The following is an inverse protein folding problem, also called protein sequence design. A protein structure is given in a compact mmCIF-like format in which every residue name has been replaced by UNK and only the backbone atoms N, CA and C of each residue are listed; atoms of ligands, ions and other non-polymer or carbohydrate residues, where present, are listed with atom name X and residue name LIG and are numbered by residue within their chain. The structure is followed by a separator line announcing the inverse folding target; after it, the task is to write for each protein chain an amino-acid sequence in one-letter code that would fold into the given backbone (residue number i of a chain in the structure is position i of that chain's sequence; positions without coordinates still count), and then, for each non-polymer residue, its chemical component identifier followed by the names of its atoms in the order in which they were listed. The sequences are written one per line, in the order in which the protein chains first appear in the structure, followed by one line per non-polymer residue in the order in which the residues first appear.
data_IF_904373757329
#
_entry.id   IF_904373757329
#
_cell.length_a   1.000
_cell.length_b   1.000
_cell.length_c   1.000
_cell.angle_alpha   90.00
_cell.angle_beta   90.00
_cell.angle_gamma   90.00
#
_symmetry.space_group_name_H-M   'P 1'
#
loop_
_entity.id
_entity.type
_entity.pdbx_description
1 polymer ?
#
# COMPACT_ATOMS: atom_id res chain seq x y z
N UNK A 1 -12.04 5.45 8.65
CA UNK A 1 -13.06 5.45 7.47
C UNK A 1 -14.47 5.29 8.18
N UNK A 2 -14.58 4.24 9.17
CA UNK A 2 -15.65 4.09 9.91
C UNK A 2 -15.91 5.66 11.13
N UNK A 3 -14.86 6.28 11.28
CA UNK A 3 -15.13 7.23 12.28
C UNK A 3 -15.81 8.53 11.31
N UNK A 4 -15.97 8.32 9.88
CA UNK A 4 -15.69 9.33 9.11
C UNK A 4 -17.23 9.38 7.88
N UNK A 5 -17.87 8.23 8.66
CA UNK A 5 -19.37 7.85 7.64
C UNK A 5 -19.79 6.43 7.04
N UNK A 6 -18.59 5.56 6.86
CA UNK A 6 -18.56 4.51 5.93
C UNK A 6 -18.96 3.35 7.22
N UNK A 7 -19.87 2.62 6.62
CA UNK A 7 -20.48 1.35 7.87
C UNK A 7 -19.07 0.55 7.52
N UNK A 8 -19.19 -0.32 9.22
CA UNK A 8 -18.40 -0.55 9.30
C UNK A 8 -17.96 -2.25 8.28
N UNK A 9 -18.98 -2.48 7.32
CA UNK A 9 -18.56 -3.14 6.43
C UNK A 9 -17.76 -2.65 5.49
N UNK A 10 -18.09 -1.28 4.73
CA UNK A 10 -17.84 -0.28 4.24
C UNK A 10 -16.33 -0.49 4.29
N UNK A 11 -15.97 0.02 5.40
CA UNK A 11 -14.82 0.55 6.17
C UNK A 11 -13.82 -0.88 6.12
N UNK A 12 -14.43 -1.93 6.44
CA UNK A 12 -13.43 -3.12 6.47
C UNK A 12 -13.20 -3.47 5.01
N UNK A 13 -14.08 -3.30 4.41
CA UNK A 13 -13.47 -3.51 2.57
C UNK A 13 -12.34 -2.50 2.48
N UNK A 14 -12.54 -1.41 2.44
CA UNK A 14 -11.34 -0.59 1.96
C UNK A 14 -10.00 -0.66 2.98
N UNK A 15 -10.26 -1.10 3.66
CA UNK A 15 -8.97 -1.22 5.11
C UNK A 15 -8.42 -2.68 4.97
N UNK A 16 -9.11 -3.65 4.06
CA UNK A 16 -8.55 -4.64 3.51
C UNK A 16 -7.91 -4.48 2.03
N UNK A 17 -8.55 -3.57 1.39
CA UNK A 17 -8.02 -3.44 -0.03
C UNK A 17 -6.74 -2.63 -0.01
N UNK A 18 -6.37 -1.94 0.80
CA UNK A 18 -5.43 -1.14 1.29
C UNK A 18 -4.21 -1.70 1.70
N UNK A 19 -4.23 -2.86 3.02
CA UNK A 19 -3.47 -3.63 3.31
C UNK A 19 -3.14 -4.86 2.15
N UNK A 20 -4.11 -5.06 1.17
CA UNK A 20 -3.89 -5.94 -0.10
C UNK A 20 -2.93 -5.69 -0.81
N UNK A 21 -2.78 -4.12 -1.00
CA UNK A 21 -1.99 -3.81 -1.97
C UNK A 21 -0.45 -4.59 -1.60
N UNK A 22 0.19 -4.48 -0.63
CA UNK A 22 1.61 -5.07 0.31
C UNK A 22 1.69 -6.47 -0.40
N UNK A 23 0.69 -7.40 -0.11
CA UNK A 23 0.35 -8.83 -0.01
C UNK A 23 -0.03 -8.98 -1.37
N UNK A 24 -0.61 -8.35 -2.47
CA UNK A 24 -0.96 -8.89 -3.95
C UNK A 24 0.55 -9.19 -4.53
N UNK A 25 0.71 -10.68 -4.56
CA UNK A 25 1.97 -10.82 -4.75
C UNK A 25 1.51 -11.90 -6.35
N UNK A 26 0.47 -11.93 -6.83
CA UNK A 26 -0.14 -12.63 -7.87
C UNK A 26 0.10 -12.21 -9.34
N UNK A 27 1.10 -12.74 -9.83
CA UNK A 27 1.46 -11.95 -11.35
C UNK A 27 1.44 -13.27 -12.50
N UNK A 28 1.36 -14.27 -12.20
CA UNK A 28 1.46 -15.29 -12.82
C UNK A 28 0.04 -15.71 -13.84
N UNK A 29 -0.01 -15.80 -15.16
CA UNK A 29 -1.25 -15.90 -16.05
C UNK A 29 -2.16 -16.96 -15.21
N UNK A 30 -3.09 -17.24 -15.02
CA UNK A 30 -4.29 -18.57 -14.50
C UNK A 30 -5.04 -18.84 -15.33
N UNK A 31 -5.80 -19.81 -15.58
CA UNK A 31 -7.02 -20.51 -15.92
C UNK A 31 -7.83 -20.54 -15.17
N UNK A 32 -8.83 -20.09 -14.88
CA UNK A 32 -9.95 -19.64 -14.44
C UNK A 32 -11.54 -20.17 -15.58
N UNK A 33 -11.79 -21.14 -14.84
CA UNK A 33 -13.19 -21.64 -15.64
C UNK A 33 -14.54 -20.78 -15.23
N UNK A 34 -14.70 -19.73 -15.70
CA UNK A 34 -15.82 -18.90 -15.67
C UNK A 34 -15.43 -17.57 -16.47
N UNK A 35 -16.32 -17.07 -16.11
CA UNK A 35 -16.11 -15.17 -17.09
C UNK A 35 -17.03 -14.44 -16.72
N UNK A 36 -16.58 -13.53 -16.10
CA UNK A 36 -17.23 -11.82 -14.89
C UNK A 36 -17.09 -10.96 -16.32
N UNK A 37 -18.11 -10.28 -17.01
CA UNK A 37 -18.01 -9.25 -17.99
C UNK A 37 -17.31 -8.19 -17.64
N UNK A 38 -17.55 -8.00 -16.15
CA UNK A 38 -16.71 -6.55 -15.87
C UNK A 38 -15.31 -6.83 -15.75
N UNK A 39 -14.83 -8.33 -15.89
CA UNK A 39 -13.10 -8.19 -15.70
C UNK A 39 -12.91 -8.87 -17.07
N UNK A 40 -13.34 -8.11 -18.09
CA UNK A 40 -13.16 -8.74 -19.85
C UNK A 40 -11.80 -8.29 -20.00
N UNK A 41 -11.65 -7.47 -19.19
CA UNK A 41 -9.59 -6.39 -19.46
C UNK A 41 -8.88 -7.93 -19.02
N UNK A 42 -9.20 -8.66 -18.21
CA UNK A 42 -8.28 -9.06 -17.51
C UNK A 42 -8.66 -10.92 -18.16
N UNK A 43 -9.36 -11.09 -18.82
CA UNK A 43 -10.00 -12.80 -19.12
C UNK A 43 -9.81 -12.18 -20.94
N UNK A 44 -9.02 -13.23 -20.81
CA UNK A 44 -8.39 -13.90 -22.83
C UNK A 44 -8.51 -15.01 -22.61
N UNK A 45 -9.84 -15.33 -23.19
CA UNK A 45 -10.99 -16.91 -22.86
C UNK A 45 -10.90 -17.11 -21.44
N UNK A 46 -10.76 -18.36 -21.06
CA UNK A 46 -10.34 -18.25 -19.75
C UNK A 46 -9.23 -18.10 -18.48
N UNK A 47 -8.13 -17.48 -19.42
CA UNK A 47 -6.88 -16.98 -18.47
C UNK A 47 -7.28 -15.73 -18.33
N UNK A 48 -7.22 -15.63 -16.60
CA UNK A 48 -7.33 -14.58 -15.97
C UNK A 48 -5.55 -14.18 -15.69
N UNK A 49 -5.36 -12.83 -16.28
CA UNK A 49 -4.40 -12.65 -15.71
C UNK A 49 -4.24 -11.48 -14.47
N UNK A 50 -3.39 -12.05 -13.36
CA UNK A 50 -3.12 -10.86 -12.28
C UNK A 50 -2.28 -9.88 -12.11
N UNK A 51 -2.60 -8.51 -10.81
CA UNK A 51 -1.86 -7.93 -10.97
C UNK A 51 -0.94 -7.48 -9.45
N UNK A 52 0.12 -7.79 -9.76
CA UNK A 52 1.06 -7.34 -8.54
C UNK A 52 0.86 -6.35 -7.94
N UNK A 53 0.70 -6.07 -7.12
CA UNK A 53 0.90 -4.71 -6.34
C UNK A 53 2.20 -4.40 -5.21
N UNK A 54 2.53 -5.93 -4.87
CA UNK A 54 3.26 -5.69 -3.69
C UNK A 54 5.25 -6.16 -4.02
N UNK A 55 5.63 -5.85 -3.35
CA UNK A 55 6.57 -5.82 -3.17
C UNK A 55 7.67 -7.29 -2.63
N UNK A 56 7.17 -8.11 -1.67
CA UNK A 56 7.20 -8.83 -1.23
C UNK A 56 7.68 -10.17 -2.18
N UNK A 57 8.78 -10.50 -1.91
CA UNK A 57 9.68 -11.82 -2.54
C UNK A 57 10.61 -10.99 -3.85
N UNK A 58 10.10 -10.13 -4.69
CA UNK A 58 10.29 -9.54 -5.63
C UNK A 58 11.55 -8.59 -5.64
N UNK A 59 11.84 -8.31 -4.63
CA UNK A 59 13.27 -6.81 -4.77
C UNK A 59 14.33 -8.17 -4.64
N UNK A 60 14.45 -9.47 -4.35
CA UNK A 60 15.62 -9.65 -3.99
C UNK A 60 15.73 -10.53 -5.44
N UNK A 61 14.66 -10.54 -6.58
CA UNK A 61 15.10 -11.46 -7.81
C UNK A 61 15.31 -10.26 -8.52
N UNK A 62 14.92 -9.45 -8.35
CA UNK A 62 13.94 -8.54 -10.01
C UNK A 62 14.01 -6.93 -9.25
N UNK A 63 14.23 -6.54 -7.90
CA UNK A 63 14.07 -5.38 -8.08
C UNK A 63 14.50 -4.14 -9.37
N UNK A 64 15.72 -4.38 -9.70
CA UNK A 64 16.05 -3.16 -10.59
C UNK A 64 15.87 -3.68 -11.38
N UNK A 65 14.93 -4.39 -12.39
CA UNK A 65 14.16 -4.20 -13.61
C UNK A 65 13.29 -3.30 -13.61
N UNK A 66 13.50 -2.09 -14.68
CA UNK A 66 12.26 -1.31 -14.97
C UNK A 66 10.81 -1.34 -15.33
N UNK A 67 10.70 -2.41 -15.23
CA UNK A 67 9.53 -3.01 -15.34
C UNK A 67 8.59 -3.45 -13.96
N UNK A 68 9.67 -3.66 -12.72
CA UNK A 68 9.32 -3.92 -11.50
C UNK A 68 9.06 -1.92 -10.89
N UNK A 69 10.00 -1.59 -11.30
CA UNK A 69 9.56 0.14 -10.77
C UNK A 69 8.53 0.54 -11.51
N UNK A 70 8.43 0.50 -12.81
CA UNK A 70 6.99 1.07 -13.74
C UNK A 70 5.96 0.55 -12.92
N UNK A 71 5.83 -0.95 -13.00
CA UNK A 71 4.59 -1.82 -12.82
C UNK A 71 4.05 -2.07 -11.69
N UNK A 72 5.21 -1.95 -10.15
CA UNK A 72 4.84 -2.29 -9.11
C UNK A 72 4.91 -0.65 -8.10
N UNK A 73 6.16 -0.50 -8.04
CA UNK A 73 6.98 0.51 -6.72
C UNK A 73 5.90 2.53 -7.33
N UNK A 74 6.32 2.49 -8.21
CA UNK A 74 5.58 3.90 -8.87
C UNK A 74 4.29 3.99 -8.68
N UNK A 75 3.20 3.04 -9.18
CA UNK A 75 2.08 3.73 -9.49
C UNK A 75 1.05 2.91 -7.60
N UNK A 76 2.30 2.26 -6.82
CA UNK A 76 1.46 1.38 -5.42
C UNK A 76 2.35 1.76 -3.96
N UNK A 77 3.46 2.56 -4.50
CA UNK A 77 4.18 2.96 -2.82
C UNK A 77 5.22 3.93 -3.44
N UNK A 78 6.04 4.11 -4.89
CA UNK A 78 6.55 5.35 -3.83
C UNK A 78 6.46 6.48 -5.42
N UNK A 79 4.64 6.85 -5.29
CA UNK A 79 4.15 7.80 -6.17
C UNK A 79 4.98 9.31 -5.90
N UNK A 80 5.73 9.63 -6.99
CA UNK A 80 5.82 11.03 -7.16
C UNK A 80 5.04 12.21 -7.61
N UNK A 81 4.76 12.86 -6.67
CA UNK A 81 4.00 14.06 -7.39
C UNK A 81 3.95 15.05 -8.67
N UNK A 82 4.23 14.26 -9.59
CA UNK A 82 4.36 14.47 -11.15
C UNK A 82 3.59 15.52 -11.02
N UNK A 83 2.29 16.16 -10.75
CA UNK A 83 1.94 17.99 -10.94
C UNK A 83 2.96 18.88 -10.17
N UNK A 84 3.97 18.48 -9.65
CA UNK A 84 4.94 19.40 -8.80
C UNK A 84 5.91 19.53 -9.67
N UNK A 85 6.49 18.43 -10.28
CA UNK A 85 7.55 18.59 -11.89
C UNK A 85 7.52 19.65 -12.81
N UNK A 86 7.77 20.28 -12.52
CA UNK A 86 7.96 21.51 -13.85
C UNK A 86 8.96 20.99 -15.22
N UNK A 87 10.09 20.23 -15.25
CA UNK A 87 10.81 20.08 -15.84
C UNK A 87 11.19 18.30 -15.92
N UNK A 88 11.75 17.90 -17.04
CA UNK A 88 12.32 15.92 -16.86
C UNK A 88 13.23 15.83 -16.08
N UNK A 89 14.24 16.76 -15.48
CA UNK A 89 15.42 16.40 -14.69
C UNK A 89 14.42 17.13 -13.09
N UNK A 90 13.51 17.12 -12.88
CA UNK A 90 13.43 17.18 -11.38
C UNK A 90 13.07 15.79 -10.92
N UNK A 91 13.07 16.02 -9.36
CA UNK A 91 13.46 14.34 -8.82
C UNK A 91 11.34 13.84 -8.38
N UNK A 92 11.57 12.43 -8.78
CA UNK A 92 10.73 11.55 -8.86
C UNK A 92 10.77 11.11 -7.15
N UNK A 93 10.96 11.96 -6.74
CA UNK A 93 10.60 12.01 -5.15
C UNK A 93 9.64 11.91 -4.92
N UNK A 94 9.06 10.70 -3.68
CA UNK A 94 7.78 10.89 -3.02
C UNK A 94 7.91 12.27 -2.60
N UNK A 95 6.69 13.20 -2.42
CA UNK A 95 6.32 14.26 -1.53
C UNK A 95 5.05 14.23 -0.33
N UNK A 96 5.23 14.27 0.52
CA UNK A 96 4.42 13.81 1.85
C UNK A 96 3.07 14.59 1.27
N UNK A 97 1.89 13.95 1.52
CA UNK A 97 0.24 14.66 0.91
C UNK A 97 0.41 15.15 -0.13
N UNK A 98 1.21 14.03 -1.20
CA UNK A 98 1.69 14.71 -2.73
C UNK A 98 0.37 14.41 -3.52
N UNK A 99 0.41 15.75 -4.60
CA UNK A 99 -1.53 16.14 -4.90
C UNK A 99 -1.88 14.50 -5.99
N UNK A 100 -1.05 14.71 -6.44
CA UNK A 100 -1.47 13.06 -7.46
C UNK A 100 -1.90 12.04 -7.23
N UNK A 101 -1.20 11.94 -5.32
CA UNK A 101 -1.76 10.47 -4.63
C UNK A 101 -3.25 11.29 -4.25
N UNK A 102 -3.28 12.15 -3.71
CA UNK A 102 -4.67 12.70 -2.97
C UNK A 102 -5.50 13.07 -4.28
N UNK A 103 -5.51 13.44 -5.32
CA UNK A 103 -5.98 13.22 -6.39
C UNK A 103 -6.85 11.69 -6.83
N UNK A 104 -5.65 10.66 -6.82
CA UNK A 104 -6.56 9.60 -6.86
C UNK A 104 -7.75 9.29 -5.86
N UNK A 105 -7.21 9.61 -4.55
CA UNK A 105 -8.00 8.78 -3.69
C UNK A 105 -9.36 10.11 -3.50
N UNK A 106 -9.36 11.34 -4.48
CA UNK A 106 -10.64 12.24 -4.13
C UNK A 106 -11.45 11.64 -5.56
N UNK A 107 -10.59 10.89 -7.03
CA UNK A 107 -11.45 10.30 -8.47
C UNK A 107 -11.87 8.92 -7.43
N UNK A 108 -11.77 8.51 -6.64
CA UNK A 108 -11.94 7.02 -6.16
C UNK A 108 -13.05 7.74 -5.12
N UNK A 109 -13.16 8.24 -4.33
CA UNK A 109 -14.44 9.08 -3.67
C UNK A 109 -15.55 9.80 -4.72
N UNK A 110 -15.42 10.09 -5.49
CA UNK A 110 -16.15 10.77 -6.11
C UNK A 110 -17.19 9.78 -7.08
N UNK A 111 -16.57 9.14 -7.45
CA UNK A 111 -16.94 7.35 -8.08
C UNK A 111 -17.85 6.75 -7.43
N UNK A 112 -17.19 6.80 -5.97
CA UNK A 112 -18.02 5.80 -5.07
C UNK A 112 -19.34 6.53 -4.73
N UNK A 113 -19.38 7.96 -5.06
CA UNK A 113 -20.49 8.77 -4.19
C UNK A 113 -21.74 8.69 -5.16
N UNK A 114 -21.34 7.95 -6.70
CA UNK A 114 -22.53 7.63 -7.69
C UNK A 114 -22.60 6.43 -7.80
N UNK A 115 -22.42 5.28 -7.21
CA UNK A 115 -22.42 4.06 -7.46
C UNK A 115 -23.39 3.17 -6.51
N UNK A 116 -23.68 1.94 -6.70
CA UNK A 116 -24.40 1.40 -5.78
C UNK A 116 -24.29 0.13 -6.23
N UNK A 117 -24.63 -0.91 -5.25
CA UNK A 117 -24.86 -2.54 -5.84
C UNK A 117 -23.18 -2.34 -6.28
N UNK A 118 -23.05 -3.86 -7.05
CA UNK A 118 -21.81 -4.39 -7.26
C UNK A 118 -20.41 -3.26 -7.75
N UNK A 119 -21.35 -2.11 -8.32
CA UNK A 119 -20.25 -1.40 -8.75
C UNK A 119 -19.81 -0.63 -7.44
N UNK A 120 -20.69 0.33 -6.34
CA UNK A 120 -19.92 0.51 -5.44
C UNK A 120 -19.29 -0.65 -4.10
N UNK A 121 -19.57 -1.70 -4.28
CA UNK A 121 -17.72 -3.00 -4.15
C UNK A 121 -16.50 -2.77 -4.43
N UNK A 122 -16.87 -2.27 -5.50
CA UNK A 122 -15.57 -2.11 -6.65
C UNK A 122 -14.73 -0.82 -6.22
N UNK A 123 -15.85 0.28 -6.04
CA UNK A 123 -15.06 1.51 -6.23
C UNK A 123 -14.75 1.66 -4.41
N UNK A 124 -15.13 0.73 -3.64
CA UNK A 124 -14.70 1.03 -2.09
C UNK A 124 -13.20 -0.07 -2.31
N UNK A 125 -13.00 -0.70 -3.09
CA UNK A 125 -11.52 -1.30 -2.89
C UNK A 125 -10.77 -0.40 -3.88
N UNK A 126 -11.26 0.23 -5.02
CA UNK A 126 -10.16 1.33 -5.55
C UNK A 126 -9.81 2.53 -4.36
N UNK A 127 -10.93 2.85 -4.00
CA UNK A 127 -10.59 3.58 -2.96
C UNK A 127 -9.89 3.32 -2.15
N UNK A 128 -9.36 2.00 -1.27
CA UNK A 128 -8.47 1.19 -0.54
C UNK A 128 -7.06 1.47 -0.93
N UNK A 129 -6.89 1.55 -2.21
CA UNK A 129 -6.05 1.27 -3.07
C UNK A 129 -5.29 2.61 -3.09
N UNK A 130 -6.28 3.48 -3.07
CA UNK A 130 -5.70 4.68 -3.52
C UNK A 130 -5.03 5.53 -2.06
N UNK A 131 -5.62 4.99 -1.23
CA UNK A 131 -5.59 5.16 0.67
C UNK A 131 -3.99 4.94 0.51
N UNK A 132 -4.18 3.60 0.23
CA UNK A 132 -2.36 3.09 0.41
C UNK A 132 -1.49 3.83 -0.06
N UNK A 133 -1.55 4.16 -1.17
CA UNK A 133 -0.78 5.27 -2.10
C UNK A 133 -0.49 6.24 -1.03
N UNK A 134 -1.80 7.29 -0.80
CA UNK A 134 -1.73 8.23 0.05
C UNK A 134 -0.95 8.90 1.14
N UNK A 135 -1.42 7.40 1.80
CA UNK A 135 -0.56 6.96 3.28
C UNK A 135 0.65 7.15 2.80
N UNK A 136 1.59 5.73 2.01
CA UNK A 136 2.91 5.63 1.57
C UNK A 136 3.67 7.18 1.46
N UNK A 137 2.90 8.48 0.97
CA UNK A 137 3.26 9.47 0.63
C UNK A 137 4.26 10.05 1.94
N UNK A 138 3.66 9.79 3.14
CA UNK A 138 4.14 10.31 4.41
C UNK A 138 5.42 9.10 4.64
N UNK A 139 5.05 7.71 4.46
CA UNK A 139 5.77 6.86 4.81
C UNK A 139 7.39 6.61 3.98
N UNK A 140 7.30 7.25 2.33
CA UNK A 140 7.90 7.10 1.61
C UNK A 140 8.63 7.95 1.12
N UNK A 141 8.24 9.53 1.52
CA UNK A 141 8.87 10.65 1.07
C UNK A 141 10.47 10.86 1.32
N UNK A 142 11.13 11.65 0.32
CA UNK A 142 12.53 11.96 0.17
C UNK A 142 12.94 10.65 -0.62
N UNK A 143 12.05 9.52 -1.04
CA UNK A 143 12.30 8.16 -1.91
C UNK A 143 11.63 8.18 -3.03
N UNK A 144 12.24 7.53 -3.81
CA UNK A 144 11.55 6.97 -5.21
C UNK A 144 11.39 5.63 -5.64
N UNK A 145 10.72 5.43 -6.28
CA UNK A 145 10.58 4.39 -7.18
C UNK A 145 11.46 3.54 -7.90
N UNK A 146 12.50 4.67 -8.23
CA UNK A 146 13.62 4.13 -9.19
C UNK A 146 14.90 3.73 -8.88
N UNK A 147 15.57 2.84 -9.02
CA UNK A 147 16.76 2.88 -9.00
C UNK A 147 17.60 4.16 -9.55
N UNK A 148 18.05 4.98 -8.53
CA UNK A 148 18.40 5.90 -8.79
C UNK A 148 20.00 6.55 -7.76
N UNK A 149 20.86 6.24 -7.68
CA UNK A 149 21.70 6.83 -6.61
C UNK A 149 21.96 7.58 -6.52
N UNK A 150 21.18 8.94 -6.62
CA UNK A 150 21.11 10.25 -5.97
C UNK A 150 19.59 10.28 -5.45
N UNK A 151 18.96 9.43 -6.13
CA UNK A 151 17.04 9.72 -5.43
C UNK A 151 17.35 8.90 -4.25
N UNK A 152 17.96 7.91 -4.06
CA UNK A 152 17.70 6.82 -2.69
C UNK A 152 19.27 6.38 -2.48
N UNK A 153 19.58 7.15 -2.13
CA UNK A 153 21.36 7.01 -1.70
C UNK A 153 21.09 7.73 -0.05
N UNK A 154 21.39 6.92 1.01
CA UNK A 154 21.44 7.54 2.28
C UNK A 154 22.64 7.18 3.11
N UNK A 155 23.13 7.54 4.07
CA UNK A 155 24.31 6.97 4.85
C UNK A 155 23.63 7.36 6.67
N UNK A 156 24.38 7.52 7.25
CA UNK A 156 24.67 7.76 8.77
C UNK A 156 23.16 7.63 9.35
N UNK A 157 22.63 6.36 9.53
CA UNK A 157 20.93 6.00 9.85
C UNK A 157 21.32 5.95 11.30
N UNK A 158 20.88 7.12 12.08
CA UNK A 158 21.07 7.23 13.54
C UNK A 158 18.93 7.42 14.03
N UNK A 159 18.63 6.48 15.14
CA UNK A 159 17.68 5.98 15.59
C UNK A 159 17.91 6.62 17.20
N UNK A 160 16.53 7.55 17.26
CA UNK A 160 16.34 8.34 18.40
C UNK A 160 15.62 7.76 20.09
N UNK A 161 16.87 6.97 21.03
CA UNK A 161 16.30 6.23 21.87
C UNK A 161 16.93 6.86 23.13
N UNK A 162 15.79 6.89 24.08
CA UNK A 162 16.23 7.40 25.33
C UNK A 162 16.91 8.76 25.59
N UNK A 163 16.81 9.65 24.77
CA UNK A 163 16.65 11.40 24.79
C UNK A 163 18.26 11.27 23.53
N UNK A 164 18.82 10.38 22.92
CA UNK A 164 19.75 10.76 22.43
C UNK A 164 19.73 9.84 20.96
N UNK A 165 20.42 10.46 20.01
CA UNK A 165 20.61 9.67 18.68
C UNK A 165 21.61 8.67 18.75
N UNK A 166 21.41 7.40 18.50
CA UNK A 166 22.43 6.30 18.48
C UNK A 166 22.35 5.74 17.13
N UNK A 167 23.65 5.44 16.51
CA UNK A 167 24.35 5.37 15.33
C UNK A 167 23.48 3.55 15.15
N UNK A 168 23.02 3.32 14.03
CA UNK A 168 22.89 1.87 13.47
C UNK A 168 24.28 1.25 13.01
N UNK A 169 25.00 0.09 13.68
CA UNK A 169 25.99 -0.50 12.55
C UNK A 169 25.44 -0.79 11.21
N UNK A 170 26.63 -0.92 10.31
CA UNK A 170 26.35 -1.43 8.92
C UNK A 170 25.74 -2.95 9.27
N UNK A 171 26.24 -3.21 10.17
CA UNK A 171 26.13 -4.97 10.81
C UNK A 171 24.98 -5.37 10.89
N UNK A 172 24.00 -4.40 11.97
CA UNK A 172 23.11 -4.32 12.88
C UNK A 172 21.75 -4.02 11.22
N UNK A 173 22.51 -3.25 10.50
CA UNK A 173 21.15 -3.35 8.98
C UNK A 173 21.84 -4.44 7.61
N UNK A 174 22.84 -5.11 8.14
CA UNK A 174 22.69 -6.72 7.44
C UNK A 174 22.03 -7.89 8.04
N UNK A 175 21.45 -8.02 9.22
CA UNK A 175 20.55 -8.33 9.70
C UNK A 175 19.39 -7.99 8.45
N UNK A 176 19.66 -7.15 8.48
CA UNK A 176 17.66 -6.61 7.61
C UNK A 176 18.25 -6.05 5.80
N UNK A 177 19.82 -6.25 5.32
CA UNK A 177 19.87 -5.91 4.30
C UNK A 177 20.65 -6.90 2.91
N UNK A 178 19.61 -7.19 2.45
CA UNK A 178 19.76 -7.84 1.32
C UNK A 178 18.96 -6.96 0.00
N UNK A 179 19.02 -5.73 -0.57
CA UNK A 179 17.71 -4.66 -0.82
C UNK A 179 18.55 -4.01 -1.28
N UNK A 180 17.71 -4.26 -2.81
CA UNK A 180 18.39 -3.03 -4.09
C UNK A 180 18.45 -1.51 -3.90
N UNK A 181 19.36 -0.59 -4.47
CA UNK A 181 19.15 1.03 -4.10
C UNK A 181 17.77 1.33 -5.02
N UNK A 182 16.66 1.13 -4.13
CA UNK A 182 15.37 1.08 -5.17
C UNK A 182 13.98 1.64 -3.97
N UNK A 183 13.45 2.35 -4.03
CA UNK A 183 12.68 2.91 -2.73
C UNK A 183 13.64 3.73 -1.39
N UNK A 184 13.13 2.84 0.02
CA UNK A 184 13.81 2.98 0.99
C UNK A 184 14.65 1.86 1.33
N UNK A 185 15.01 1.21 0.52
CA UNK A 185 15.68 -0.31 0.93
C UNK A 185 16.69 -0.09 1.63
N UNK A 186 18.23 1.18 1.80
CA UNK A 186 18.79 1.14 2.38
C UNK A 186 18.67 1.87 3.75
N UNK A 187 17.09 2.22 4.24
CA UNK A 187 16.94 2.52 5.11
C UNK A 187 15.48 1.39 5.72
N UNK A 188 15.88 0.49 5.60
CA UNK A 188 15.30 -0.96 5.68
C UNK A 188 13.31 -0.66 5.91
N UNK A 189 13.10 -1.38 6.78
CA UNK A 189 11.99 -1.05 7.10
C UNK A 189 11.56 0.26 8.27
N UNK A 190 12.50 0.81 8.29
CA UNK A 190 12.66 1.84 9.37
C UNK A 190 11.43 3.36 8.85
N UNK A 191 11.16 3.62 7.70
CA UNK A 191 9.99 4.33 7.40
C UNK A 191 8.48 3.95 7.76
N UNK A 192 8.60 2.58 7.63
CA UNK A 192 7.00 1.80 8.12
C UNK A 192 6.94 1.70 9.74
N UNK A 193 7.97 1.53 10.30
CA UNK A 193 7.56 1.35 11.89
C UNK A 193 7.04 2.58 12.42
N UNK A 194 6.23 2.79 12.57
CA UNK A 194 5.04 3.87 12.97
C UNK A 194 5.68 4.65 14.56
N UNK A 195 6.40 4.18 15.56
CA UNK A 195 7.07 4.21 16.17
C UNK A 195 8.38 5.06 16.38
N UNK A 196 8.72 4.70 15.60
CA UNK A 196 10.56 4.73 15.11
C UNK A 196 10.42 6.09 14.81
N UNK A 197 11.61 7.47 15.80
CA UNK A 197 12.14 8.26 15.57
C UNK A 197 13.30 8.10 14.97
N UNK A 198 14.07 8.47 13.70
CA UNK A 198 15.28 8.29 13.04
C UNK A 198 15.67 9.74 12.19
N UNK A 199 16.69 9.09 11.77
CA UNK A 199 17.21 10.11 10.69
C UNK A 199 18.32 10.13 9.78
N UNK A 200 18.43 10.26 8.68
CA UNK A 200 19.71 9.59 7.82
C UNK A 200 20.18 11.11 6.96
N UNK A 201 21.81 10.87 6.56
CA UNK A 201 22.29 11.70 5.46
C UNK A 201 22.05 11.50 4.43
N UNK A 202 21.38 12.25 3.91
CA UNK A 202 20.90 12.16 1.92
C UNK A 202 22.49 12.48 1.30
N UNK A 203 22.88 11.87 0.78
CA UNK A 203 24.88 11.52 0.33
C UNK A 203 24.29 13.05 -1.00
N UNK A 204 23.52 12.96 -1.99
CA UNK A 204 23.33 13.68 -2.77
C UNK A 204 23.01 15.30 -2.73
N UNK A 205 22.84 15.44 -1.46
CA UNK A 205 22.32 17.08 -1.07
C UNK A 205 23.40 17.10 0.31
N UNK A 206 23.88 15.96 1.43
CA UNK A 206 24.53 16.18 2.17
C UNK A 206 24.00 17.03 3.58
N UNK A 207 22.26 16.79 3.12
CA UNK A 207 21.74 17.11 4.46
C UNK A 207 21.08 16.36 5.38
N UNK A 208 21.33 16.55 6.34
CA UNK A 208 20.80 15.42 7.71
C UNK A 208 18.80 15.29 7.78
N UNK A 209 17.74 14.54 7.27
CA UNK A 209 16.46 14.67 7.44
C UNK A 209 16.13 13.77 8.84
N UNK A 210 15.81 14.70 9.66
CA UNK A 210 14.76 13.89 10.52
C UNK A 210 13.69 13.35 10.51
N UNK A 211 13.12 12.32 10.99
CA UNK A 211 11.92 11.84 11.12
C UNK A 211 11.01 11.42 12.06
N UNK A 212 9.89 11.52 12.42
CA UNK A 212 9.10 11.34 13.68
C UNK A 212 8.01 10.41 13.28
N UNK A 213 8.60 9.28 12.77
CA UNK A 213 6.70 8.59 11.99
C UNK A 213 5.36 8.24 12.78
N UNK A 214 5.99 8.43 14.34
CA UNK A 214 4.35 8.69 15.06
C UNK A 214 3.64 10.10 14.67
N UNK A 215 4.07 11.55 14.66
CA UNK A 215 4.05 12.39 14.07
C UNK A 215 3.41 12.46 12.27
N UNK A 216 4.31 11.57 11.71
CA UNK A 216 4.31 11.40 9.71
C UNK A 216 2.88 11.25 9.66
N UNK A 217 2.49 9.32 10.75
CA UNK A 217 1.29 8.93 10.34
C UNK A 217 0.03 9.28 10.81
N UNK A 218 0.41 10.59 11.90
CA UNK A 218 -0.90 11.37 12.21
C UNK A 218 -1.32 11.97 11.58
N UNK A 219 -0.30 12.88 10.54
CA UNK A 219 -0.87 13.95 9.94
C UNK A 219 -1.23 13.17 8.52
N UNK A 220 -0.87 11.95 8.35
CA UNK A 220 -1.53 10.86 7.35
C UNK A 220 -2.97 10.95 7.68
N UNK A 221 -3.28 10.33 8.95
CA UNK A 221 -4.35 10.04 9.17
C UNK A 221 -5.52 11.07 9.13
N UNK A 222 -4.96 12.31 9.60
CA UNK A 222 -5.47 13.63 9.61
C UNK A 222 -6.15 13.91 8.47
N UNK A 223 -5.06 14.00 7.19
CA UNK A 223 -5.51 14.51 6.01
C UNK A 223 -6.43 13.28 5.63
N UNK A 224 -6.19 12.02 5.74
CA UNK A 224 -7.73 11.04 5.14
C UNK A 224 -8.71 11.21 6.14
N UNK A 225 -8.49 11.52 7.15
CA UNK A 225 -9.92 11.99 7.77
C UNK A 225 -10.27 13.34 7.48
N UNK A 226 -9.38 14.24 6.98
CA UNK A 226 -10.27 15.45 6.51
C UNK A 226 -10.84 15.06 4.91
N UNK A 227 -10.55 14.39 3.88
CA UNK A 227 -11.05 14.05 3.17
C UNK A 227 -12.48 13.80 2.85
N UNK A 228 -12.59 12.35 4.17
CA UNK A 228 -14.16 12.42 4.67
C UNK A 228 -14.83 12.85 5.20
N UNK A 229 -14.48 13.65 6.14
CA UNK A 229 -15.15 14.25 7.71
C UNK A 229 -16.06 14.79 6.42
N UNK A 230 -17.63 14.75 6.53
CA UNK A 230 -18.69 15.20 6.24
C UNK A 230 -19.66 16.19 7.30
N UNK A 231 -20.67 16.62 7.17
CA UNK A 231 -21.56 17.58 7.56
C UNK A 231 -21.69 16.26 8.66
N UNK A 232 -22.53 15.22 8.85
CA UNK A 232 -22.80 13.84 9.52
C UNK A 232 -21.49 12.77 10.52
N UNK A 233 -20.17 13.87 10.30
CA UNK A 233 -19.36 13.01 11.15
C UNK A 233 -19.70 13.16 12.66
N UNK A 234 -20.00 12.32 13.65
CA UNK A 234 -19.98 12.50 15.05
C UNK A 234 -18.71 12.61 15.71
N UNK A 235 -17.74 12.34 15.46
CA UNK A 235 -16.28 12.51 16.19
C UNK A 235 -15.67 13.54 15.70
N UNK A 236 -14.98 14.21 16.58
CA UNK A 236 -13.73 15.02 16.82
C UNK A 236 -12.75 14.37 15.60
N UNK A 237 -11.51 15.13 15.39
CA UNK A 237 -10.01 14.55 15.25
C UNK A 237 -9.57 14.49 16.51
N UNK A 238 -9.48 15.62 17.24
CA UNK A 238 -8.92 15.35 18.21
C UNK A 238 -8.76 14.22 19.50
N UNK A 239 -10.34 13.62 19.28
CA UNK A 239 -10.33 11.93 20.09
C UNK A 239 -9.96 10.81 19.72
N UNK A 240 -10.43 10.98 18.39
CA UNK A 240 -9.35 9.87 17.23
C UNK A 240 -7.92 9.95 17.29
N UNK A 241 -7.29 11.57 17.40
CA UNK A 241 -5.72 12.10 17.30
C UNK A 241 -5.31 11.29 18.66
N UNK A 242 -5.68 11.41 19.44
CA UNK A 242 -4.78 10.92 20.94
C UNK A 242 -4.69 9.48 20.82
N UNK A 243 -6.14 8.72 20.57
CA UNK A 243 -6.08 7.48 20.58
C UNK A 243 -4.92 6.83 19.93
N UNK A 244 -4.96 7.61 18.23
CA UNK A 244 -3.74 7.05 17.56
C UNK A 244 -1.98 7.18 17.70
N UNK A 245 -2.25 8.51 18.50
CA UNK A 245 -0.68 8.70 18.85
C UNK A 245 -0.53 7.51 20.23
N UNK A 246 -1.63 7.17 20.76
CA UNK A 246 -1.20 5.80 21.46
C UNK A 246 -0.94 4.65 20.72
N UNK A 247 -1.64 4.30 20.24
CA UNK A 247 -1.55 3.12 18.81
C UNK A 247 -0.15 3.30 17.94
N UNK A 248 0.10 4.35 17.26
CA UNK A 248 1.71 4.45 16.26
C UNK A 248 2.53 4.48 17.35
N UNK A 249 2.99 5.39 18.55
CA UNK A 249 3.98 5.59 19.32
C UNK A 249 4.13 4.14 20.10
N UNK A 250 3.50 3.27 20.07
CA UNK A 250 3.81 1.71 20.32
C UNK A 250 4.44 0.71 19.86
N UNK A 251 5.82 0.40 20.48
CA UNK A 251 6.59 -0.81 19.67
C UNK A 251 6.08 -1.80 20.67
N UNK A 252 5.57 -2.33 19.18
CA UNK A 252 5.34 -3.72 19.05
C UNK A 252 6.17 -4.49 18.44
N UNK A 253 6.49 -5.84 18.71
CA UNK A 253 7.22 -6.61 18.28
C UNK A 253 6.71 -7.83 17.06
N UNK A 254 5.31 -7.77 16.74
CA UNK A 254 5.08 -8.28 16.05
C UNK A 254 3.99 -7.55 15.80
N UNK A 255 2.96 -7.79 14.46
CA UNK A 255 1.94 -7.42 13.53
C UNK A 255 0.54 -8.01 14.74
N UNK A 256 0.34 -9.24 15.26
CA UNK A 256 -0.15 -9.23 15.82
C UNK A 256 -0.50 -8.38 17.26
N UNK A 257 0.84 -8.05 17.84
CA UNK A 257 0.79 -7.52 18.61
C UNK A 257 0.59 -5.78 18.74
N UNK A 258 0.67 -5.60 17.32
CA UNK A 258 -0.04 -4.29 17.01
C UNK A 258 -1.51 -4.33 16.82
N UNK A 259 -1.81 -5.46 15.78
CA UNK A 259 -2.86 -5.86 15.84
C UNK A 259 -3.98 -5.45 17.22
N UNK A 260 -4.07 -6.02 18.43
CA UNK A 260 -4.10 -6.18 19.32
C UNK A 260 -3.92 -4.87 20.41
N UNK A 261 -3.05 -3.70 20.04
CA UNK A 261 -2.63 -2.80 20.35
C UNK A 261 -4.01 -1.88 19.88
N UNK A 262 -4.46 -1.83 18.68
CA UNK A 262 -5.29 -1.15 17.89
C UNK A 262 -6.63 -2.01 18.50
N UNK A 263 -6.75 -3.27 18.35
CA UNK A 263 -8.33 -3.29 19.30
C UNK A 263 -8.26 -2.91 20.77
N UNK A 264 -7.64 -2.94 21.41
CA UNK A 264 -7.37 -2.23 22.89
C UNK A 264 -8.00 -1.04 23.02
N UNK A 265 -7.51 0.05 21.88
CA UNK A 265 -7.71 1.17 21.92
C UNK A 265 -9.01 1.67 21.63
N UNK A 266 -9.40 0.84 20.54
CA UNK A 266 -10.33 1.36 19.40
C UNK A 266 -11.42 -0.12 19.13
N UNK A 267 -12.16 -0.82 20.59
CA UNK A 267 -13.12 -1.74 21.31
C UNK A 267 -14.03 -1.79 20.38
N UNK A 268 -14.56 -0.36 19.85
CA UNK A 268 -15.70 -1.06 18.99
C UNK A 268 -15.41 -0.74 17.48
N UNK A 269 -14.12 -1.28 17.08
CA UNK A 269 -13.84 -0.98 15.91
C UNK A 269 -13.56 -2.61 15.45
N UNK A 270 -14.08 -3.05 14.57
CA UNK A 270 -13.92 -4.76 14.33
C UNK A 270 -12.97 -4.40 12.64
N UNK A 271 -11.86 -5.14 12.95
CA UNK A 271 -11.17 -5.38 11.97
C UNK A 271 -9.91 -6.75 11.74
N UNK A 272 -10.63 -7.52 10.58
CA UNK A 272 -9.88 -8.79 9.92
C UNK A 272 -9.52 -8.56 9.02
N UNK A 273 -8.40 -9.30 8.94
CA UNK A 273 -7.18 -9.51 7.56
C UNK A 273 -6.96 -10.79 7.69
N UNK A 274 -6.75 -11.34 6.22
CA UNK A 274 -5.81 -12.31 6.12
C UNK A 274 -5.36 -12.58 4.58
N UNK A 275 -4.47 -12.35 4.47
CA UNK A 275 -3.74 -12.55 2.97
C UNK A 275 -4.18 -13.22 2.01
N UNK A 276 -4.67 -14.49 2.26
CA UNK A 276 -4.99 -15.17 1.61
C UNK A 276 -7.11 -15.26 1.40
N UNK A 277 -7.63 -14.16 2.42
CA UNK A 277 -9.29 -14.87 2.13
C UNK A 277 -9.78 -14.64 0.92
N UNK A 278 -9.46 -13.29 0.35
CA UNK A 278 -9.96 -12.94 -1.04
C UNK A 278 -9.92 -13.84 -2.15
N UNK A 279 -8.56 -14.02 -1.93
CA UNK A 279 -7.98 -14.87 -3.31
C UNK A 279 -9.18 -16.35 -2.84
N UNK A 280 -8.93 -17.09 -1.82
CA UNK A 280 -9.35 -18.41 -1.57
C UNK A 280 -10.93 -18.17 -1.80
N UNK A 281 -11.83 -17.28 -1.24
CA UNK A 281 -12.89 -16.87 -1.54
C UNK A 281 -13.60 -16.89 -3.27
N UNK A 282 -12.94 -16.23 -3.89
CA UNK A 282 -12.76 -15.81 -5.59
C UNK A 282 -12.19 -17.19 -6.39
N UNK A 283 -11.19 -18.48 -6.23
CA UNK A 283 -10.82 -19.02 -6.79
C UNK A 283 -11.49 -20.78 -5.93
N UNK A 284 -12.01 -21.28 -6.41
CA UNK A 284 -12.66 -23.20 -5.85
C UNK A 284 -11.81 -23.52 -6.93
N UNK A 285 -11.56 -24.63 -5.78
CA UNK A 285 -10.43 -25.49 -6.18
C UNK A 285 -11.78 -27.14 -6.58
N UNK A 286 -10.90 -27.51 -7.33
CA UNK A 286 -12.45 -28.42 -8.37
C UNK A 286 -12.19 -29.99 -7.48
N UNK A 287 -10.99 -30.25 -6.77
CA UNK A 287 -10.81 -31.60 -6.18
C UNK A 287 -10.27 -30.85 -4.73
N UNK A 288 -10.56 -31.03 -3.58
CA UNK A 288 -10.52 -30.53 -2.09
C UNK A 288 -9.68 -31.29 -1.40
N UNK A 289 -9.31 -32.61 -1.79
CA UNK A 289 -8.37 -33.25 -1.35
C UNK A 289 -6.70 -32.69 -1.32
N UNK A 290 -5.75 -32.62 -0.38
CA UNK A 290 -4.54 -32.29 -0.53
C UNK A 290 -3.58 -32.29 -1.54
N UNK A 291 -3.95 -33.41 -2.18
CA UNK A 291 -3.24 -33.86 -3.60
C UNK A 291 -4.06 -33.05 -4.65
N UNK A 292 -4.98 -32.94 -4.87
CA UNK A 292 -5.93 -32.26 -5.83
C UNK A 292 -5.60 -30.44 -5.78
N UNK A 293 -5.76 -30.03 -4.54
CA UNK A 293 -5.16 -28.69 -4.66
C UNK A 293 -3.88 -28.72 -4.90
N UNK A 294 -2.50 -29.18 -4.84
CA UNK A 294 -1.09 -29.38 -5.09
C UNK A 294 -1.18 -29.22 -6.76
N UNK A 295 -2.08 -30.36 -7.19
CA UNK A 295 -2.32 -30.23 -8.80
C UNK A 295 -2.66 -29.33 -9.43
N UNK A 296 -3.45 -28.86 -8.70
CA UNK A 296 -4.52 -27.48 -9.34
C UNK A 296 -3.49 -26.30 -9.33
N UNK A 297 -2.96 -25.86 -7.98
CA UNK A 297 -1.42 -24.41 -7.96
C UNK A 297 -0.78 -24.92 -9.13
N UNK A 298 -0.12 -26.11 -9.01
CA UNK A 298 1.08 -26.51 -10.33
C UNK A 298 0.15 -26.68 -11.73
N UNK A 299 -0.76 -26.88 -11.71
CA UNK A 299 -1.60 -26.55 -13.04
C UNK A 299 -1.77 -25.35 -13.29
N UNK A 300 -2.08 -24.29 -12.74
CA UNK A 300 -2.51 -23.26 -12.51
C UNK A 300 -4.20 -22.75 -13.38
N UNK A 301 -5.13 -24.00 -12.90
CA UNK A 301 -6.39 -23.79 -13.26
C UNK A 301 -7.25 -23.78 -11.96
N UNK A 302 -8.14 -23.34 -12.26
CA UNK A 302 -9.39 -22.86 -11.06
C UNK A 302 -10.56 -22.40 -11.64
N UNK A 303 -11.95 -23.19 -10.63
CA UNK A 303 -13.05 -22.60 -11.05
C UNK A 303 -13.58 -21.12 -10.20
N UNK A 304 -14.46 -20.20 -11.00
CA UNK A 304 -14.72 -18.89 -10.48
C UNK A 304 -15.83 -19.80 -8.90
N UNK A 305 -14.90 -18.74 -8.15
CA UNK A 305 -15.80 -19.07 -6.43
C UNK A 305 -17.03 -17.85 -6.29
N UNK A 306 -17.82 -17.83 -5.02
CA UNK A 306 -18.54 -16.85 -4.88
C UNK A 306 -18.70 -15.65 -5.02
N UNK A 307 -16.97 -15.45 -4.55
CA UNK A 307 -16.75 -13.97 -4.03
C UNK A 307 -16.10 -13.62 -5.48
N UNK A 308 -15.69 -12.26 -5.67
CA UNK A 308 -14.94 -11.27 -6.68
C UNK A 308 -14.12 -10.32 -6.05
N UNK A 309 -14.32 -10.21 -4.81
CA UNK A 309 -13.47 -9.14 -4.34
C UNK A 309 -11.55 -9.30 -4.91
N UNK A 310 -11.44 -10.30 -4.77
CA UNK A 310 -10.14 -10.65 -5.25
C UNK A 310 -9.96 -10.30 -7.00
N UNK A 311 -10.85 -10.65 -7.74
CA UNK A 311 -10.84 -10.23 -8.95
C UNK A 311 -11.03 -8.74 -9.02
N UNK A 312 -12.06 -8.13 -8.54
CA UNK A 312 -12.04 -6.63 -8.50
C UNK A 312 -11.18 -5.97 -7.61
N UNK A 313 -9.94 -6.21 -7.22
CA UNK A 313 -8.85 -5.86 -6.80
C UNK A 313 -8.04 -5.54 -7.55
N UNK A 314 -7.29 -6.81 -8.52
CA UNK A 314 -7.36 -6.99 -9.65
C UNK A 314 -7.44 -5.82 -10.38
N UNK A 315 -8.65 -5.70 -10.99
CA UNK A 315 -9.25 -4.70 -11.68
C UNK A 315 -8.39 -3.47 -11.80
N UNK A 316 -9.16 -3.00 -10.39
CA UNK A 316 -8.75 -1.84 -9.70
C UNK A 316 -7.30 -1.58 -9.90
N UNK A 317 -6.24 -2.14 -9.41
CA UNK A 317 -4.86 -2.22 -9.27
C UNK A 317 -4.72 -2.17 -10.49
N UNK A 318 -4.73 -2.44 -11.64
CA UNK A 318 -4.73 -2.31 -13.38
C UNK A 318 -5.11 -0.81 -13.66
N UNK A 319 -6.61 -0.79 -13.92
CA UNK A 319 -6.92 0.86 -14.06
C UNK A 319 -5.73 1.93 -13.06
N UNK A 320 -5.36 1.57 -11.77
CA UNK A 320 -4.43 2.69 -11.05
C UNK A 320 -3.31 3.11 -11.85
N UNK A 321 -2.68 1.90 -12.11
CA UNK A 321 -1.01 1.11 -12.75
C UNK A 321 -1.17 2.31 -13.72
N UNK A 322 -1.94 1.70 -14.91
CA UNK A 322 -2.32 2.15 -16.45
C UNK A 322 -2.59 3.60 -16.58
N UNK A 323 -3.01 4.54 -15.51
CA UNK A 323 -3.74 5.83 -15.07
C UNK A 323 -2.24 6.37 -14.67
N UNK A 324 -1.28 6.07 -13.74
CA UNK A 324 0.17 6.41 -13.80
C UNK A 324 0.66 6.72 -14.60
N UNK A 325 0.84 5.18 -15.26
CA UNK A 325 2.01 5.17 -16.41
C UNK A 325 1.41 5.70 -17.42
N UNK A 326 0.18 6.33 -17.71
CA UNK A 326 -0.18 7.13 -18.63
C UNK A 326 0.21 8.39 -18.65
N UNK A 327 0.07 8.97 -17.21
CA UNK A 327 0.88 10.54 -16.82
C UNK A 327 2.28 10.37 -16.83
N UNK A 328 3.21 9.19 -16.54
CA UNK A 328 4.42 9.28 -16.58
C UNK A 328 5.23 9.39 -18.25
N UNK A 329 4.61 8.70 -19.05
CA UNK A 329 4.41 8.67 -21.24
C UNK A 329 4.53 10.31 -20.99
N UNK A 330 3.27 10.87 -20.61
CA UNK A 330 2.73 12.24 -21.25
C UNK A 330 3.61 13.26 -20.67
N UNK A 331 4.44 13.36 -19.60
CA UNK A 331 5.54 14.22 -18.92
C UNK A 331 6.62 14.10 -19.31
#
# INVERSE_FOLDING_TARGET
MEKTGFSPEEAQIIAYASQFVDDAVDHKKMNVNGHLKILSKRFSGKTFNPVCSAHKGIQFIQGFKEDVQNKIYIPFHFLPDLESIKTKSESHLVASNGKLAKKLVILAQTELSKTTGEERFMNLIRLGIALHVYADTWAHQNFSGRHNPTENDIDNIEIFKNGKWEKISRFSQLEYNTFPDIGHAEASSFPDQSHLKWRYLKNSTGETHERDNTVLFIEAAENIFNIFKGIQTRYSWSDIKVKLIECFSYQADSIEEKYKKFQKVFPEIGFFYDENQWRDEALSVSDNSKFGKILQENNQSYKLGSDKKWFYFHLAALDQREYILGLIKSS
#
